data_IF_500850730064
#
_entry.id   IF_500850730064
#
_cell.length_a   1.000
_cell.length_b   1.000
_cell.length_c   1.000
_cell.angle_alpha   90.00
_cell.angle_beta   90.00
_cell.angle_gamma   90.00
#
_symmetry.space_group_name_H-M   'P 1'
#
loop_
_entity.id
_entity.type
_entity.pdbx_description
1 polymer ?
#
# COMPACT_ATOMS: atom_id res chain seq x y z
N UNK A 1 1.99 10.33 4.38
CA UNK A 1 1.89 9.87 5.60
C UNK A 1 1.05 8.81 5.71
N UNK A 2 1.65 7.49 6.64
CA UNK A 2 0.74 6.52 6.89
C UNK A 2 -0.62 6.37 8.21
N UNK A 3 -0.22 7.66 9.02
CA UNK A 3 -1.37 7.64 9.92
C UNK A 3 -2.08 8.86 9.87
N UNK A 4 -3.02 9.03 10.43
CA UNK A 4 -4.40 9.92 10.18
C UNK A 4 -5.34 9.86 11.39
N UNK A 5 -6.12 11.01 11.53
CA UNK A 5 -7.25 10.70 12.03
C UNK A 5 -8.14 12.35 11.29
N UNK A 6 -9.11 12.58 12.22
CA UNK A 6 -10.09 13.42 11.61
C UNK A 6 -9.03 15.63 11.61
N UNK A 7 -9.52 15.96 10.06
CA UNK A 7 -8.81 16.78 9.55
C UNK A 7 -7.55 16.56 9.22
N UNK A 8 -7.27 15.36 9.19
CA UNK A 8 -5.30 15.33 8.83
C UNK A 8 -5.63 15.65 7.21
N UNK A 9 -6.35 15.41 6.33
CA UNK A 9 -6.40 15.94 4.86
C UNK A 9 -6.00 17.67 4.89
N UNK A 10 -6.15 18.25 6.26
CA UNK A 10 -6.01 19.86 5.52
C UNK A 10 -4.89 19.82 6.02
N UNK A 11 -3.90 19.23 6.22
CA UNK A 11 -2.40 19.31 6.27
C UNK A 11 -1.91 18.56 6.40
N UNK A 12 -1.85 17.26 5.91
CA UNK A 12 -1.27 16.24 5.14
C UNK A 12 -1.83 16.30 3.36
N UNK A 13 -0.11 16.90 2.39
CA UNK A 13 -0.50 17.30 1.24
C UNK A 13 -0.60 15.61 0.05
N UNK A 14 -0.29 14.31 1.16
CA UNK A 14 0.06 12.65 0.50
C UNK A 14 -0.07 12.09 1.71
N UNK A 15 -0.67 10.80 1.45
CA UNK A 15 -0.89 9.83 2.40
C UNK A 15 -0.23 8.51 1.13
N UNK A 16 0.21 7.73 2.26
CA UNK A 16 0.20 5.95 1.73
C UNK A 16 -0.29 5.03 2.66
N UNK A 17 -0.73 4.04 1.99
CA UNK A 17 -1.61 2.79 2.87
C UNK A 17 -0.83 2.25 4.31
N UNK A 18 0.49 2.29 4.34
CA UNK A 18 1.18 1.76 5.11
C UNK A 18 1.91 0.53 5.07
N UNK A 19 2.12 -0.15 5.63
CA UNK A 19 3.41 -1.32 4.96
C UNK A 19 2.45 -2.90 4.97
N UNK A 20 1.89 -3.11 4.12
CA UNK A 20 1.47 -4.27 3.30
C UNK A 20 2.25 -5.51 3.55
N UNK A 21 1.90 -6.62 3.75
CA UNK A 21 3.30 -7.82 3.53
C UNK A 21 2.97 -7.62 1.62
N UNK A 22 4.44 -8.75 1.61
CA UNK A 22 4.68 -8.85 0.24
C UNK A 22 3.69 -10.11 -0.10
N UNK A 23 2.46 -10.08 -0.05
CA UNK A 23 1.69 -11.56 -0.32
C UNK A 23 0.35 -10.71 -1.31
N UNK A 24 -0.08 -11.77 -1.95
CA UNK A 24 -1.81 -11.75 -2.77
C UNK A 24 -2.99 -11.40 -0.91
N UNK A 25 -2.65 -11.80 0.04
CA UNK A 25 -3.62 -12.18 1.04
C UNK A 25 -4.71 -10.49 0.79
N UNK A 26 -5.83 -11.26 1.77
CA UNK A 26 -6.80 -10.02 1.84
C UNK A 26 -6.69 -8.82 2.98
N UNK A 27 -5.93 -9.27 3.88
CA UNK A 27 -5.98 -8.34 4.67
C UNK A 27 -4.68 -7.80 4.87
N UNK A 28 -3.51 -7.85 4.31
CA UNK A 28 -2.65 -7.64 4.59
C UNK A 28 -1.85 -7.95 3.35
N UNK A 29 -2.02 -7.12 1.77
CA UNK A 29 -1.60 -7.72 0.76
C UNK A 29 -2.00 -6.36 -0.16
N UNK A 30 -1.53 -6.54 -1.16
CA UNK A 30 -2.10 -5.72 -2.54
C UNK A 30 -3.51 -5.48 -2.62
N UNK A 31 -4.16 -6.46 -2.17
CA UNK A 31 -5.99 -6.38 -2.36
C UNK A 31 -6.25 -5.41 -0.94
N UNK A 32 -5.79 -5.74 0.82
CA UNK A 32 -5.52 -4.45 1.43
C UNK A 32 -5.47 -2.98 1.21
N UNK A 33 -4.42 -3.18 0.03
CA UNK A 33 -4.25 -1.56 -0.34
C UNK A 33 -5.57 -0.78 -0.75
N UNK A 34 -5.96 -1.65 -1.53
CA UNK A 34 -6.95 -1.10 -2.11
C UNK A 34 -8.27 -0.89 -1.99
N UNK A 35 -8.56 -1.51 -0.69
CA UNK A 35 -9.51 -1.36 0.17
C UNK A 35 -9.31 -0.11 0.95
N UNK A 36 -7.80 0.19 1.65
CA UNK A 36 -7.41 1.80 1.89
C UNK A 36 -7.43 2.68 0.95
N UNK A 37 -7.25 2.22 -0.12
CA UNK A 37 -7.20 3.59 -1.17
C UNK A 37 -8.71 4.01 -1.53
N UNK A 38 -9.11 3.27 -1.42
CA UNK A 38 -10.86 3.47 -1.60
C UNK A 38 -12.02 4.40 -0.33
N UNK A 39 -11.39 3.66 0.83
CA UNK A 39 -11.80 3.92 1.86
C UNK A 39 -11.48 5.45 2.75
N UNK A 40 -10.41 5.71 2.05
CA UNK A 40 -9.71 6.84 2.97
C UNK A 40 -9.99 8.14 1.94
N UNK A 41 -10.20 7.70 0.29
CA UNK A 41 -10.50 8.64 -0.46
C UNK A 41 -12.34 9.15 0.09
N UNK A 42 -12.87 7.60 0.05
CA UNK A 42 -14.47 8.59 1.12
C UNK A 42 -14.48 9.61 2.10
N UNK A 43 -13.32 9.04 2.41
CA UNK A 43 -12.78 10.23 4.22
C UNK A 43 -12.35 11.67 3.54
N UNK A 44 -12.24 11.87 2.27
CA UNK A 44 -11.72 12.78 2.20
C UNK A 44 -10.35 12.86 2.01
N UNK A 45 -9.04 11.81 1.78
CA UNK A 45 -8.28 11.52 1.83
C UNK A 45 -8.08 11.73 0.12
N UNK A 46 -7.73 12.64 -0.28
CA UNK A 46 -7.74 12.85 -2.00
C UNK A 46 -6.09 12.74 -3.34
N UNK A 47 -5.01 12.12 -2.02
CA UNK A 47 -4.30 12.02 -2.81
C UNK A 47 -3.35 11.24 -1.97
N UNK A 48 -3.34 9.60 -2.24
CA UNK A 48 -3.21 8.53 -1.46
C UNK A 48 -2.45 7.54 -2.56
N UNK A 49 -1.37 6.78 -2.08
CA UNK A 49 -0.80 5.27 -2.63
C UNK A 49 -0.61 4.34 -1.91
N UNK A 50 0.14 3.19 -2.63
CA UNK A 50 0.97 2.54 -1.57
C UNK A 50 2.29 1.80 -2.29
N UNK A 51 2.99 1.32 -1.13
CA UNK A 51 4.38 0.92 -1.58
C UNK A 51 4.19 -0.03 -2.99
N UNK A 52 4.73 -0.16 -4.13
CA UNK A 52 4.60 -0.86 -5.13
C UNK A 52 5.94 -2.20 -4.75
N UNK A 53 5.04 -3.75 -4.58
CA UNK A 53 5.16 -5.02 -3.99
C UNK A 53 4.96 -5.07 -2.56
N UNK A 54 4.66 -3.94 -1.70
CA UNK A 54 4.50 -4.17 -0.55
C UNK A 54 5.43 -3.49 0.24
N UNK A 55 5.48 -3.91 1.82
CA UNK A 55 6.91 -3.39 2.89
C UNK A 55 7.37 -5.02 3.51
N UNK A 56 6.32 -5.43 4.18
CA UNK A 56 6.67 -6.50 5.38
C UNK A 56 6.73 -7.50 4.79
N UNK A 57 8.61 -7.86 4.92
CA UNK A 57 9.18 -9.26 4.25
C UNK A 57 9.27 -10.00 5.75
N UNK A 58 9.05 -11.00 5.65
CA UNK A 58 9.13 -12.36 7.03
C UNK A 58 10.36 -13.05 6.26
N UNK A 59 11.05 -13.40 7.27
CA UNK A 59 12.14 -14.22 6.45
C UNK A 59 12.60 -15.42 8.29
N UNK A 60 11.56 -15.74 8.33
CA UNK A 60 11.94 -16.97 9.35
C UNK A 60 11.89 -18.24 9.03
N UNK A 61 12.38 -19.13 9.87
CA UNK A 61 12.88 -20.67 9.76
C UNK A 61 11.79 -21.15 9.14
N UNK A 62 10.74 -20.76 9.36
CA UNK A 62 9.22 -21.62 9.05
C UNK A 62 8.05 -20.75 8.28
N UNK A 63 8.54 -19.85 8.54
CA UNK A 63 7.44 -18.72 7.53
C UNK A 63 7.85 -17.72 6.99
N UNK A 64 8.08 -17.68 5.62
CA UNK A 64 8.96 -17.10 4.34
C UNK A 64 7.74 -16.05 3.80
N UNK A 65 7.84 -14.56 3.85
CA UNK A 65 7.44 -13.73 2.70
C UNK A 65 8.53 -12.88 1.85
N UNK A 66 8.78 -13.37 0.67
CA UNK A 66 9.27 -12.64 0.23
C UNK A 66 8.51 -12.46 -1.09
N UNK A 67 9.10 -11.13 -1.59
CA UNK A 67 7.89 -10.53 -2.82
C UNK A 67 8.50 -11.12 -4.19
N UNK A 68 7.72 -11.54 -4.70
CA UNK A 68 7.98 -12.60 -6.39
C UNK A 68 7.38 -11.45 -7.15
N UNK A 69 8.46 -11.84 -7.90
CA UNK A 69 8.44 -10.48 -9.44
C UNK A 69 6.99 -10.62 -10.00
N UNK A 70 6.02 -11.21 -9.82
CA UNK A 70 4.92 -11.17 -10.37
C UNK A 70 3.93 -10.32 -9.35
N UNK A 71 4.08 -10.39 -7.98
CA UNK A 71 3.99 -9.81 -6.98
C UNK A 71 3.94 -8.35 -7.47
N UNK A 72 5.30 -7.80 -7.57
CA UNK A 72 6.15 -6.78 -7.94
C UNK A 72 5.08 -5.28 -8.87
N UNK A 73 5.18 -6.58 -10.25
CA UNK A 73 4.81 -6.44 -11.49
C UNK A 73 3.44 -5.84 -11.40
N UNK A 74 2.25 -6.64 -11.02
CA UNK A 74 1.31 -6.47 -10.84
C UNK A 74 0.61 -5.21 -9.83
N UNK A 75 1.71 -5.24 -9.10
CA UNK A 75 1.62 -4.02 -7.96
C UNK A 75 1.58 -2.65 -9.07
N UNK A 76 2.90 -2.73 -9.62
CA UNK A 76 3.19 -1.87 -10.45
C UNK A 76 1.98 -1.27 -11.31
N UNK A 77 1.11 -2.33 -12.70
CA UNK A 77 0.05 -2.34 -12.82
C UNK A 77 -0.94 -1.26 -12.27
N UNK A 78 -1.21 -1.81 -11.01
CA UNK A 78 -2.17 -1.06 -10.35
C UNK A 78 -1.98 0.59 -10.06
N UNK A 79 -0.58 0.78 -9.55
CA UNK A 79 0.21 1.68 -9.19
C UNK A 79 0.19 3.03 -10.54
N UNK A 80 0.35 2.42 -11.90
CA UNK A 80 0.40 3.30 -12.39
C UNK A 80 -1.11 4.10 -12.76
N UNK A 81 -2.09 3.71 -12.55
CA UNK A 81 -3.47 4.66 -12.56
C UNK A 81 -3.57 5.15 -10.69
N UNK A 82 -2.22 5.36 -10.40
CA UNK A 82 -2.54 6.02 -8.68
C UNK A 82 -1.91 7.59 -9.06
N UNK A 83 -1.92 8.24 -8.29
CA UNK A 83 -1.15 9.73 -8.02
C UNK A 83 0.31 9.54 -8.21
N UNK A 84 0.66 8.72 -7.26
CA UNK A 84 2.14 8.64 -7.25
C UNK A 84 2.80 7.10 -7.64
N UNK A 85 3.77 6.75 -7.93
CA UNK A 85 4.40 5.46 -8.42
C UNK A 85 5.41 5.58 -7.90
N UNK A 86 5.66 5.43 -6.77
CA UNK A 86 6.82 4.93 -5.77
C UNK A 86 7.05 3.55 -5.70
N UNK A 87 8.29 3.03 -5.35
CA UNK A 87 8.71 1.59 -4.93
C UNK A 87 9.38 1.82 -3.58
N UNK A 88 9.65 0.50 -2.78
CA UNK A 88 9.90 0.42 -1.54
C UNK A 88 10.61 -0.78 -1.66
N UNK A 89 12.53 -0.94 -1.06
CA UNK A 89 13.48 -2.06 -0.72
C UNK A 89 12.91 -2.86 0.08
#
# INVERSE_FOLDING_TARGET
MRAGFRDSPKWGMLFWEGDQMVSWQANDGIKSSVVGLLSSGISGYAFNHSDIGGYCTVNLPIVKYRRSQELLLRWMELNSFTTVFRTHE
#
